data_IF_753743482535
#
_entry.id   IF_753743482535
#
_cell.length_a   1.000
_cell.length_b   1.000
_cell.length_c   1.000
_cell.angle_alpha   90.00
_cell.angle_beta   90.00
_cell.angle_gamma   90.00
#
_symmetry.space_group_name_H-M   'P 1'
#
loop_
_entity.id
_entity.type
_entity.pdbx_description
1 polymer ?
#
# COMPACT_ATOMS: atom_id res chain seq x y z
N UNK A 1 -35.72 -16.22 14.70
CA UNK A 1 -35.58 -14.91 14.25
C UNK A 1 -34.96 -13.74 15.08
N UNK A 2 -34.47 -14.43 16.02
CA UNK A 2 -33.54 -13.30 16.74
C UNK A 2 -32.24 -13.76 16.58
N UNK A 3 -31.81 -14.93 16.26
CA UNK A 3 -29.91 -14.66 15.77
C UNK A 3 -29.26 -14.38 14.64
N UNK A 4 -30.49 -13.86 13.99
CA UNK A 4 -29.83 -13.26 12.49
C UNK A 4 -28.63 -12.28 12.53
N UNK A 5 -28.91 -11.35 13.85
CA UNK A 5 -28.07 -10.03 13.86
C UNK A 5 -26.54 -10.72 13.88
N UNK A 6 -26.09 -11.42 14.55
CA UNK A 6 -25.00 -11.55 14.47
C UNK A 6 -24.17 -12.19 13.56
N UNK A 7 -24.51 -12.54 12.62
CA UNK A 7 -23.41 -12.52 10.91
C UNK A 7 -23.85 -11.44 9.90
N UNK A 8 -24.19 -10.00 10.48
CA UNK A 8 -23.35 -8.95 9.58
C UNK A 8 -22.05 -9.21 10.18
N UNK A 9 -21.19 -9.72 9.50
CA UNK A 9 -19.80 -9.65 9.60
C UNK A 9 -19.74 -7.88 9.50
N UNK A 10 -18.94 -7.30 10.73
CA UNK A 10 -18.67 -6.10 9.99
C UNK A 10 -17.74 -6.10 8.99
N UNK A 11 -17.95 -6.31 7.93
CA UNK A 11 -17.38 -5.61 6.80
C UNK A 11 -16.26 -4.71 6.92
N UNK A 12 -14.88 -5.39 7.16
CA UNK A 12 -14.24 -4.13 7.70
C UNK A 12 -14.15 -2.64 7.51
N UNK A 13 -14.67 -1.85 8.46
CA UNK A 13 -15.28 -0.61 8.03
C UNK A 13 -14.13 0.59 8.75
N UNK A 14 -12.81 -0.04 8.36
CA UNK A 14 -11.57 0.58 8.84
C UNK A 14 -11.50 1.03 7.60
N UNK A 15 -11.76 2.94 7.40
CA UNK A 15 -11.06 3.36 6.05
C UNK A 15 -9.89 4.18 6.22
N UNK A 16 -9.21 3.56 7.82
CA UNK A 16 -7.74 4.17 7.76
C UNK A 16 -7.22 2.80 7.63
N UNK A 17 -5.96 3.16 7.29
CA UNK A 17 -5.00 1.99 7.14
C UNK A 17 -3.97 2.35 6.95
N UNK A 18 -2.80 1.26 8.31
CA UNK A 18 -1.59 1.45 8.41
C UNK A 18 -0.62 1.78 7.17
N UNK A 19 0.02 2.88 7.83
CA UNK A 19 1.70 2.71 6.46
C UNK A 19 2.47 2.75 7.16
N UNK A 20 3.38 1.97 6.82
CA UNK A 20 4.91 1.51 7.42
C UNK A 20 5.68 2.07 6.01
N UNK A 21 6.66 2.51 6.65
CA UNK A 21 7.72 2.93 5.86
C UNK A 21 9.59 1.83 6.64
N UNK A 22 9.59 1.15 5.52
CA UNK A 22 11.30 0.41 6.12
C UNK A 22 11.69 1.15 6.65
N UNK A 23 12.49 0.34 7.77
CA UNK A 23 13.04 1.27 9.23
C UNK A 23 12.72 2.41 9.35
N UNK A 24 11.52 2.71 9.62
CA UNK A 24 11.02 3.97 10.68
C UNK A 24 10.40 2.81 11.90
N UNK A 25 10.92 3.88 13.03
CA UNK A 25 9.93 3.00 14.11
C UNK A 25 8.18 2.69 14.36
N UNK A 26 7.87 3.63 13.87
CA UNK A 26 6.72 4.16 14.05
C UNK A 26 5.89 4.35 12.69
N UNK A 27 4.16 3.69 12.28
CA UNK A 27 3.84 3.87 11.39
C UNK A 27 2.73 4.93 11.47
N UNK A 28 2.21 5.60 10.16
CA UNK A 28 1.00 6.61 10.07
C UNK A 28 -0.27 6.06 9.98
N UNK A 29 -0.97 6.80 9.43
CA UNK A 29 -2.25 5.78 9.17
C UNK A 29 -2.77 7.14 8.21
N UNK A 30 -3.14 6.61 7.07
CA UNK A 30 -4.50 7.15 5.76
C UNK A 30 -5.90 6.89 6.01
N UNK A 31 -6.30 7.47 5.63
CA UNK A 31 -7.69 7.25 4.94
C UNK A 31 -8.05 7.33 3.93
N UNK A 32 -8.52 6.27 2.99
CA UNK A 32 -8.43 5.94 1.41
C UNK A 32 -9.45 6.74 1.02
N UNK A 33 -10.90 6.56 1.71
CA UNK A 33 -11.97 7.71 1.17
C UNK A 33 -11.70 8.90 0.73
N UNK A 34 -10.79 9.31 1.02
CA UNK A 34 -10.11 10.97 0.72
C UNK A 34 -9.48 11.00 -0.51
N UNK A 35 -9.76 9.81 -1.64
CA UNK A 35 -8.91 9.99 -3.03
C UNK A 35 -9.51 9.44 -3.62
N UNK A 36 -9.94 9.65 -4.91
CA UNK A 36 -10.36 9.22 -6.29
C UNK A 36 -9.35 7.96 -6.93
N UNK A 37 -8.28 8.20 -6.52
CA UNK A 37 -7.51 7.28 -7.10
C UNK A 37 -5.85 6.33 -6.51
N UNK A 38 -4.95 6.26 -6.99
CA UNK A 38 -3.30 6.25 -6.61
C UNK A 38 -2.62 6.96 -7.08
N UNK A 39 -2.54 7.92 -7.57
CA UNK A 39 -2.11 9.07 -7.41
C UNK A 39 -2.52 10.23 -6.45
N UNK A 40 -3.29 10.29 -6.26
CA UNK A 40 -3.67 11.10 -4.61
C UNK A 40 -2.93 10.45 -3.74
N UNK A 41 -3.30 9.41 -3.54
CA UNK A 41 -2.50 8.31 -2.33
C UNK A 41 -1.02 8.56 -2.43
N UNK A 42 -0.37 8.26 -3.74
CA UNK A 42 0.88 8.76 -3.47
C UNK A 42 1.34 10.45 -3.44
N UNK A 43 0.76 10.88 -3.92
CA UNK A 43 0.90 12.08 -3.12
C UNK A 43 0.96 12.73 -1.73
N UNK A 44 -0.37 11.76 -1.36
CA UNK A 44 -0.30 12.11 0.49
C UNK A 44 0.80 11.40 1.17
N UNK A 45 0.99 10.33 0.06
CA UNK A 45 2.13 9.57 1.23
C UNK A 45 4.21 10.10 0.83
N UNK A 46 3.93 10.80 -0.13
CA UNK A 46 4.97 11.81 -0.93
C UNK A 46 4.95 13.10 0.51
N UNK A 47 4.07 13.19 0.71
CA UNK A 47 3.89 14.82 1.75
C UNK A 47 4.37 14.30 2.96
N UNK A 48 3.60 13.06 3.38
CA UNK A 48 3.41 12.43 4.74
C UNK A 48 4.95 11.83 5.23
N UNK A 49 5.70 11.33 4.29
CA UNK A 49 7.02 10.67 4.61
C UNK A 49 8.06 11.86 4.27
N UNK A 50 7.81 12.74 3.42
CA UNK A 50 9.02 14.21 3.75
C UNK A 50 9.83 13.43 2.11
N UNK A 51 9.05 13.09 0.92
CA UNK A 51 9.74 12.41 0.17
C UNK A 51 10.38 13.71 -0.88
N UNK A 52 9.41 15.01 -0.60
CA UNK A 52 9.45 16.28 -1.89
C UNK A 52 9.61 16.25 -2.91
N UNK A 53 8.23 15.66 -3.25
CA UNK A 53 8.19 14.72 -5.03
C UNK A 53 8.76 13.31 -5.31
N UNK A 54 9.50 12.93 -4.79
CA UNK A 54 10.92 11.83 -5.30
C UNK A 54 9.53 10.79 -5.46
N UNK A 55 8.67 10.02 -4.66
CA UNK A 55 7.81 9.37 -4.43
C UNK A 55 6.90 9.41 -5.62
N UNK A 56 6.75 10.59 -6.03
CA UNK A 56 5.52 11.07 -7.38
C UNK A 56 6.43 10.46 -8.54
N UNK A 57 7.39 11.04 -8.81
CA UNK A 57 8.29 11.23 -10.07
C UNK A 57 8.91 9.81 -10.10
N UNK A 58 8.84 8.61 -9.06
CA UNK A 58 9.55 7.41 -9.13
C UNK A 58 10.94 7.39 -9.02
N UNK A 59 11.84 8.79 -8.64
CA UNK A 59 12.94 8.71 -8.10
C UNK A 59 13.63 8.79 -6.98
N UNK A 60 12.65 8.30 -5.93
CA UNK A 60 13.47 8.45 -4.85
C UNK A 60 13.98 6.51 -4.31
N UNK A 61 13.97 5.84 -5.07
CA UNK A 61 14.43 4.49 -4.68
C UNK A 61 13.60 3.84 -4.16
N UNK A 62 12.39 3.91 -3.46
CA UNK A 62 11.41 4.01 -3.04
C UNK A 62 9.96 3.82 -3.76
N UNK A 63 9.20 2.16 -3.27
CA UNK A 63 8.25 2.52 -3.95
C UNK A 63 6.85 2.26 -2.73
N UNK A 64 5.60 2.09 -3.54
CA UNK A 64 4.75 2.03 -2.42
C UNK A 64 4.32 0.43 -2.87
N UNK A 65 4.18 -0.46 -1.67
CA UNK A 65 3.28 -1.75 -1.68
C UNK A 65 2.17 -2.02 -0.83
N UNK A 66 1.56 -2.89 -0.74
CA UNK A 66 0.45 -3.40 -0.01
C UNK A 66 -0.02 -4.83 0.53
N UNK A 67 -0.57 -5.15 1.92
CA UNK A 67 -0.62 -6.02 1.77
C UNK A 67 -2.13 -6.68 1.42
N UNK A 68 -2.69 -7.58 1.07
CA UNK A 68 -3.68 -8.12 0.50
C UNK A 68 -4.53 -8.90 1.25
N UNK A 69 -6.01 -9.50 1.11
CA UNK A 69 -6.20 -10.36 1.73
C UNK A 69 -5.95 -12.06 2.25
N UNK A 70 -4.63 -11.90 1.52
CA UNK A 70 -4.54 -13.39 1.04
C UNK A 70 -3.11 -13.26 2.32
N UNK A 71 -2.72 -12.05 2.32
CA UNK A 71 -1.61 -11.56 3.50
C UNK A 71 -0.21 -11.50 2.77
N UNK A 72 -0.10 -11.61 0.99
CA UNK A 72 0.89 -11.52 0.49
C UNK A 72 0.90 -9.76 -0.36
N UNK A 73 2.14 -9.40 -0.42
CA UNK A 73 2.71 -8.47 -0.84
C UNK A 73 2.51 -7.83 -1.92
N UNK A 74 1.97 -7.10 -2.39
CA UNK A 74 1.38 -6.54 -4.24
C UNK A 74 1.69 -4.81 -4.23
N UNK A 75 2.46 -4.99 -5.21
CA UNK A 75 2.36 -3.40 -5.46
C UNK A 75 1.20 -2.71 -6.24
N UNK A 76 0.63 -1.51 -5.80
CA UNK A 76 0.27 -0.64 -6.28
C UNK A 76 -0.18 -0.34 -7.72
N UNK A 77 -1.33 -0.52 -8.48
CA UNK A 77 -1.89 -0.22 -9.61
C UNK A 77 -1.88 -1.21 -10.81
N UNK A 78 -2.32 -2.49 -10.00
CA UNK A 78 -2.92 -3.38 -11.18
C UNK A 78 -4.36 -3.27 -11.15
N UNK A 79 -4.80 -3.26 -10.14
CA UNK A 79 -6.50 -3.21 -9.78
C UNK A 79 -6.95 -1.89 -9.91
N UNK A 80 -8.41 -2.04 -10.30
CA UNK A 80 -9.00 -0.51 -9.89
C UNK A 80 -9.30 -0.01 -8.52
N UNK A 81 -9.16 0.98 -8.80
CA UNK A 81 -8.87 1.82 -6.97
C UNK A 81 -10.36 1.53 -6.01
N UNK A 82 -11.33 0.98 -6.23
CA UNK A 82 -12.61 0.36 -5.81
C UNK A 82 -12.16 -0.73 -5.18
N UNK A 83 -11.81 -1.73 -6.00
CA UNK A 83 -10.93 -3.72 -5.69
C UNK A 83 -9.98 -2.74 -4.82
N UNK A 84 -8.86 -2.29 -4.93
CA UNK A 84 -8.47 -2.15 -4.66
C UNK A 84 -8.04 -1.99 -2.74
N UNK A 85 -9.69 -0.68 -2.67
CA UNK A 85 -9.63 -0.28 -1.39
C UNK A 85 -9.90 -1.25 -0.39
N UNK A 86 -10.79 -3.00 -1.22
CA UNK A 86 -11.46 -3.71 -0.48
C UNK A 86 -10.84 -4.86 -0.44
N UNK A 87 -9.37 -4.42 -1.21
CA UNK A 87 -8.54 -6.06 -0.63
C UNK A 87 -7.38 -5.12 0.21
N UNK A 88 -7.30 -4.14 0.50
CA UNK A 88 -5.80 -3.65 1.11
C UNK A 88 -6.14 -3.89 2.36
N UNK A 89 -5.12 -4.50 3.40
CA UNK A 89 -5.11 -4.36 4.47
C UNK A 89 -3.87 -3.46 5.56
N UNK A 90 -2.95 -3.38 4.54
CA UNK A 90 -1.71 -2.17 5.02
C UNK A 90 -1.20 -2.16 4.03
N UNK A 91 -0.43 -0.98 4.26
CA UNK A 91 0.32 -0.16 3.11
C UNK A 91 1.59 -0.45 3.72
N UNK A 92 2.63 -0.09 2.62
CA UNK A 92 4.09 0.28 3.28
C UNK A 92 5.10 0.81 1.98
N UNK A 93 6.02 1.36 2.23
CA UNK A 93 6.97 1.96 1.90
C UNK A 93 8.12 1.43 2.11
N UNK A 94 8.95 0.67 0.78
CA UNK A 94 9.75 -0.23 0.75
C UNK A 94 10.68 0.28 -0.19
N UNK A 95 12.45 0.00 0.10
CA UNK A 95 13.51 0.59 -0.79
C UNK A 95 12.65 -0.60 -1.83
N UNK A 96 12.99 0.03 -3.44
CA UNK A 96 13.19 -0.77 -3.93
C UNK A 96 14.13 -2.06 -4.38
N UNK A 97 15.14 -2.06 -3.99
CA UNK A 97 16.08 -3.33 -4.03
C UNK A 97 15.68 -4.21 -2.96
N UNK A 98 14.92 -3.89 -1.92
CA UNK A 98 14.43 -5.21 -0.97
C UNK A 98 13.12 -5.10 -1.45
N UNK A 99 12.13 -4.98 -2.68
CA UNK A 99 11.18 -5.60 -3.40
C UNK A 99 11.99 -6.62 -3.95
N UNK A 100 12.78 -6.36 -4.92
CA UNK A 100 13.91 -7.39 -6.03
C UNK A 100 13.86 -8.73 -5.22
N UNK A 101 14.03 -8.31 -3.86
CA UNK A 101 15.17 -9.62 -2.93
C UNK A 101 13.85 -10.48 -2.43
N UNK A 102 12.79 -9.93 -2.34
CA UNK A 102 11.33 -10.70 -1.84
C UNK A 102 10.76 -11.01 -3.33
N UNK A 103 11.08 -10.75 -4.69
CA UNK A 103 10.67 -11.55 -5.48
C UNK A 103 11.53 -11.47 -6.71
N UNK A 104 12.58 -12.98 -6.03
CA UNK A 104 13.47 -13.43 -6.70
C UNK A 104 13.38 -14.08 -8.56
N UNK A 105 12.16 -13.50 -9.01
CA UNK A 105 11.87 -13.94 -10.65
C UNK A 105 11.75 -12.96 -11.75
N UNK A 106 12.45 -11.90 -11.14
CA UNK A 106 12.28 -11.04 -12.19
C UNK A 106 14.04 -11.05 -12.42
N UNK A 107 14.88 -11.76 -13.63
CA UNK A 107 16.24 -11.22 -13.78
C UNK A 107 16.49 -9.49 -13.73
N UNK A 108 17.46 -9.55 -13.03
CA UNK A 108 18.45 -7.92 -12.98
C UNK A 108 18.64 -8.15 -14.17
N UNK A 109 18.52 -7.30 -15.19
CA UNK A 109 19.24 -7.08 -16.53
C UNK A 109 20.36 -6.05 -15.63
N UNK A 110 21.15 -6.85 -15.38
CA UNK A 110 22.67 -5.84 -15.27
C UNK A 110 23.49 -6.75 -15.64
N UNK A 111 24.08 -6.96 -16.62
CA UNK A 111 25.44 -7.37 -17.64
C UNK A 111 25.78 -6.11 -18.41
N UNK A 112 26.26 -5.58 -17.75
CA UNK A 112 27.56 -4.73 -18.58
C UNK A 112 28.52 -4.64 -17.46
#
# INVERSE_FOLDING_TARGET
MVELIAQANLVKISTLFQVLKYGAPVGRSVDLTRFDGYGELISELDQMFDFKGSLIDGSSGWQVTYMDDEGDMMLIGDYLWHEFQSMVQKLFICPKEEIDRLNPGSPNATSL
#
